data_IF_960846565968
#
_entry.id   IF_960846565968
#
_cell.length_a   1.000
_cell.length_b   1.000
_cell.length_c   1.000
_cell.angle_alpha   90.00
_cell.angle_beta   90.00
_cell.angle_gamma   90.00
#
_symmetry.space_group_name_H-M   'P 1'
#
loop_
_entity.id
_entity.type
_entity.pdbx_description
1 polymer ?
#
# COMPACT_ATOMS: atom_id res chain seq x y z
N UNK A 1 -1.01 -21.35 5.75
CA UNK A 1 -0.67 -20.76 4.82
C UNK A 1 -1.51 -20.27 3.68
N UNK A 2 -2.34 -19.64 3.38
CA UNK A 2 -3.17 -19.14 2.46
C UNK A 2 -2.48 -18.48 1.55
N UNK A 3 -1.67 -18.82 0.35
CA UNK A 3 -1.01 -18.24 -1.02
C UNK A 3 -1.72 -17.24 -1.97
N UNK A 4 -3.01 -17.44 -0.82
CA UNK A 4 -4.46 -16.18 -1.90
C UNK A 4 -3.76 -14.50 -2.07
N UNK A 5 -2.79 -14.48 -1.12
CA UNK A 5 -2.71 -12.78 -1.05
C UNK A 5 -1.70 -12.40 -2.27
N UNK A 6 -1.29 -13.03 -3.57
CA UNK A 6 -0.61 -12.43 -4.33
C UNK A 6 -1.30 -11.69 -5.25
N UNK A 7 -2.82 -11.90 -5.16
CA UNK A 7 -3.67 -10.63 -5.78
C UNK A 7 -3.52 -9.20 -5.02
N UNK A 8 -3.64 -9.01 -3.01
CA UNK A 8 -3.80 -7.84 -2.80
C UNK A 8 -2.31 -7.31 -2.94
N UNK A 9 -1.26 -7.46 -2.87
CA UNK A 9 -0.07 -6.60 -3.46
C UNK A 9 -0.18 -6.31 -4.71
N UNK A 10 -0.05 -6.62 -5.92
CA UNK A 10 -0.52 -6.35 -7.30
C UNK A 10 -1.56 -5.44 -6.82
N UNK A 11 -3.10 -5.50 -6.69
CA UNK A 11 -4.08 -4.97 -6.60
C UNK A 11 -3.64 -3.06 -5.70
N UNK A 12 -2.67 -3.57 -4.96
CA UNK A 12 -2.17 -2.12 -4.39
C UNK A 12 -1.35 -1.63 -5.10
N UNK A 13 -0.04 -2.11 -5.52
CA UNK A 13 1.14 -1.93 -6.28
C UNK A 13 0.65 -1.26 -7.45
N UNK A 14 -0.29 -1.80 -8.45
CA UNK A 14 -0.56 -1.40 -9.88
C UNK A 14 -0.92 0.40 -9.14
N UNK A 15 -2.19 0.45 -9.05
CA UNK A 15 -2.21 2.25 -8.70
C UNK A 15 -1.09 3.01 -8.38
N UNK A 16 -0.51 2.69 -7.52
CA UNK A 16 0.92 3.12 -6.97
C UNK A 16 2.23 3.32 -8.03
N UNK A 17 1.90 2.57 -8.86
CA UNK A 17 3.05 2.18 -10.13
C UNK A 17 2.63 2.67 -11.24
N UNK A 18 1.43 2.98 -12.00
CA UNK A 18 1.15 3.71 -12.52
C UNK A 18 0.72 5.34 -12.06
N UNK A 19 1.18 5.75 -11.19
CA UNK A 19 1.87 7.04 -10.87
C UNK A 19 2.88 7.26 -10.20
N UNK A 20 3.91 6.47 -10.87
CA UNK A 20 5.43 6.59 -10.11
C UNK A 20 5.98 6.66 -9.09
N UNK A 21 4.84 5.73 -8.09
CA UNK A 21 4.84 5.94 -6.53
C UNK A 21 6.24 4.43 -6.31
N UNK A 22 7.24 4.74 -5.76
CA UNK A 22 8.21 3.43 -5.44
C UNK A 22 7.69 3.21 -3.86
N UNK A 23 7.46 2.00 -3.78
CA UNK A 23 6.80 1.10 -3.01
C UNK A 23 8.02 -0.15 -2.25
N UNK A 24 8.18 0.28 -1.20
CA UNK A 24 8.68 -1.10 -0.01
C UNK A 24 7.77 -2.07 0.45
N UNK A 25 7.61 -3.34 -0.13
CA UNK A 25 7.07 -4.30 0.58
C UNK A 25 7.77 -4.94 1.61
N UNK A 26 7.06 -4.57 3.06
CA UNK A 26 7.57 -5.93 4.64
C UNK A 26 6.89 -6.65 4.89
N UNK A 27 7.42 -7.72 4.65
CA UNK A 27 6.07 -8.69 5.05
C UNK A 27 7.15 -9.51 6.58
N UNK A 28 6.80 -8.94 7.74
CA UNK A 28 7.37 -9.37 8.93
C UNK A 28 6.67 -10.84 9.42
N UNK A 29 7.29 -11.90 9.97
CA UNK A 29 6.60 -13.10 10.68
C UNK A 29 5.72 -13.00 10.52
N UNK A 30 4.54 -12.48 10.93
CA UNK A 30 3.59 -12.30 11.79
C UNK A 30 2.22 -11.62 10.52
N UNK A 31 1.80 -12.59 9.53
CA UNK A 31 0.61 -12.10 9.54
C UNK A 31 -0.01 -10.93 8.41
N UNK A 32 0.84 -9.51 8.37
CA UNK A 32 0.55 -8.50 7.68
C UNK A 32 1.62 -8.25 7.21
N UNK A 33 1.41 -8.12 5.75
CA UNK A 33 2.36 -6.96 4.66
C UNK A 33 2.06 -5.50 5.01
N UNK A 34 2.97 -4.68 5.12
CA UNK A 34 3.29 -3.46 5.43
C UNK A 34 3.94 -3.09 3.43
N UNK A 35 3.22 -1.98 2.98
CA UNK A 35 3.87 -1.13 2.35
C UNK A 35 4.52 0.38 2.36
N UNK A 36 5.63 0.48 2.77
CA UNK A 36 6.16 1.84 2.68
C UNK A 36 6.34 2.87 1.45
N UNK A 37 5.95 4.29 1.62
CA UNK A 37 5.81 4.81 0.66
C UNK A 37 7.34 5.68 0.99
N UNK A 38 7.36 6.59 0.67
CA UNK A 38 8.09 8.56 0.61
C UNK A 38 7.16 9.22 1.76
N UNK A 39 7.48 9.55 2.57
CA UNK A 39 7.26 10.17 3.17
C UNK A 39 6.75 11.53 2.14
N UNK A 40 7.36 12.52 1.43
CA UNK A 40 6.96 13.07 0.61
C UNK A 40 5.92 12.97 -0.33
N UNK A 41 5.66 11.66 -0.51
CA UNK A 41 4.80 11.35 -1.61
C UNK A 41 3.74 10.73 -1.19
N UNK A 42 3.31 10.43 0.52
CA UNK A 42 2.02 10.15 0.68
C UNK A 42 0.81 10.20 0.73
N UNK A 43 0.77 11.59 0.52
CA UNK A 43 -0.45 12.16 -0.07
C UNK A 43 -0.94 11.50 -1.13
N UNK A 44 0.33 11.85 -2.48
CA UNK A 44 -0.01 11.18 -3.71
C UNK A 44 -0.70 9.93 -3.88
N UNK A 45 -0.12 9.09 -2.92
CA UNK A 45 0.02 7.61 -2.59
C UNK A 45 -1.82 7.40 -2.01
N UNK A 46 -1.97 8.37 -1.04
CA UNK A 46 -3.48 7.77 -0.73
C UNK A 46 -4.34 8.19 -2.27
N UNK A 47 -3.90 9.60 -2.77
CA UNK A 47 -4.86 9.57 -3.34
C UNK A 47 -4.85 8.33 -4.82
N UNK A 48 -3.77 8.04 -5.27
CA UNK A 48 -4.25 7.21 -6.58
C UNK A 48 -4.75 6.21 -5.44
N UNK A 49 -4.57 5.76 -4.39
CA UNK A 49 -5.21 4.75 -3.59
C UNK A 49 -7.06 4.66 -3.49
N UNK A 50 -7.18 6.13 -3.18
CA UNK A 50 -8.34 6.36 -2.94
C UNK A 50 -9.25 6.13 -4.73
N UNK A 51 -8.24 6.50 -5.06
CA UNK A 51 -9.32 6.96 -6.97
C UNK A 51 -8.95 5.41 -7.57
N UNK A 52 -8.46 4.40 -7.08
CA UNK A 52 -8.60 2.73 -7.34
C UNK A 52 -9.56 2.10 -6.64
N UNK A 53 -10.21 3.01 -5.58
CA UNK A 53 -11.47 2.41 -4.78
C UNK A 53 -11.52 2.42 -3.82
N UNK A 54 -9.70 2.24 -2.70
CA UNK A 54 -9.54 1.37 -1.53
C UNK A 54 -9.85 3.07 -0.65
N UNK A 55 -10.39 2.49 0.55
CA UNK A 55 -10.49 3.58 2.03
C UNK A 55 -8.97 3.68 2.51
N UNK A 56 -8.64 4.95 3.10
CA UNK A 56 -7.42 4.89 3.64
C UNK A 56 -7.76 5.31 5.05
N UNK A 57 -7.32 4.85 5.89
CA UNK A 57 -7.53 5.20 7.55
C UNK A 57 -6.56 5.53 8.02
N UNK A 58 -6.05 7.03 8.60
CA UNK A 58 -4.89 7.15 9.55
C UNK A 58 -4.98 6.72 10.71
N UNK A 59 -3.76 5.91 11.34
CA UNK A 59 -3.51 6.04 12.74
C UNK A 59 -3.50 6.93 13.08
N UNK A 60 -3.57 7.59 14.51
CA UNK A 60 -3.48 8.90 14.90
C UNK A 60 -2.25 8.19 15.83
N UNK A 61 -0.90 9.05 16.35
CA UNK A 61 0.20 9.43 16.52
C UNK A 61 -0.02 9.50 18.09
N UNK A 62 -0.13 8.77 19.26
CA UNK A 62 -0.32 9.16 20.75
C UNK A 62 1.09 9.77 20.79
#
# INVERSE_FOLDING_TARGET
MEFGLTGILYALTKPLAEHEIPVFAVSPIYNTDYLLVKYDQLEKAREALTLAGYTSYVIPNE
#
